data_IF_896442376545
#
_entry.id   IF_896442376545
#
_cell.length_a   1.000
_cell.length_b   1.000
_cell.length_c   1.000
_cell.angle_alpha   90.00
_cell.angle_beta   90.00
_cell.angle_gamma   90.00
#
_symmetry.space_group_name_H-M   'P 1'
#
loop_
_entity.id
_entity.type
_entity.pdbx_description
1 polymer ?
#
# COMPACT_ATOMS: atom_id res chain seq x y z
N UNK A 1 13.17 21.69 55.11
CA UNK A 1 12.08 21.08 56.01
C UNK A 1 13.00 19.61 55.61
N UNK A 2 12.62 18.96 56.81
CA UNK A 2 12.46 17.62 56.96
C UNK A 2 10.65 17.43 57.18
N UNK A 3 10.45 15.68 57.23
CA UNK A 3 11.26 14.19 57.45
C UNK A 3 9.93 13.16 56.55
N UNK A 4 10.39 12.23 56.48
CA UNK A 4 9.77 10.60 56.79
C UNK A 4 8.76 10.60 57.96
N UNK A 5 7.22 10.06 57.88
CA UNK A 5 6.88 9.50 58.71
C UNK A 5 5.76 8.65 58.73
N UNK A 6 5.82 7.30 59.18
CA UNK A 6 4.40 6.38 58.42
C UNK A 6 3.99 6.19 60.45
N UNK A 7 2.69 5.55 60.04
CA UNK A 7 1.81 4.82 61.37
C UNK A 7 0.63 4.93 60.76
N UNK A 8 0.01 3.37 60.99
CA UNK A 8 -0.02 2.31 61.73
C UNK A 8 -1.16 2.42 62.79
N UNK A 9 -2.20 2.01 62.78
CA UNK A 9 -3.03 1.99 63.89
C UNK A 9 -4.68 0.98 63.88
N UNK A 10 -4.11 0.04 63.97
CA UNK A 10 -5.81 -0.75 64.18
C UNK A 10 -6.21 -0.73 65.88
N UNK A 11 -7.32 -0.81 65.99
CA UNK A 11 -8.31 -1.15 67.36
C UNK A 11 -9.88 -1.65 66.56
N UNK A 12 -10.50 -2.72 67.18
CA UNK A 12 -10.78 -3.74 67.59
C UNK A 12 -11.86 -3.10 68.87
N UNK A 13 -13.02 -4.17 68.58
CA UNK A 13 -13.79 -5.06 69.89
C UNK A 13 -15.76 -3.56 69.55
N UNK A 14 -16.18 -4.03 69.87
CA UNK A 14 -17.12 -5.54 70.20
C UNK A 14 -18.88 -4.84 70.72
N UNK A 15 -19.52 -6.19 70.54
CA UNK A 15 -20.81 -6.18 71.29
C UNK A 15 -21.90 -5.84 70.62
N UNK A 16 -22.45 -6.59 69.99
CA UNK A 16 -23.99 -6.86 69.66
C UNK A 16 -25.23 -6.56 70.86
N UNK A 17 -25.91 -6.51 70.19
CA UNK A 17 -27.41 -6.56 71.33
C UNK A 17 -28.83 -7.14 70.66
N UNK A 18 -29.53 -7.83 70.07
CA UNK A 18 -30.36 -8.68 69.87
C UNK A 18 -31.39 -8.92 71.00
N UNK A 19 -32.50 -8.59 70.90
CA UNK A 19 -33.71 -9.16 70.93
C UNK A 19 -34.98 -9.11 70.17
N UNK A 20 -35.04 -10.32 69.92
CA UNK A 20 -37.08 -11.34 69.89
C UNK A 20 -37.95 -10.41 70.51
N UNK A 21 -39.07 -10.28 69.57
CA UNK A 21 -39.77 -9.79 69.95
C UNK A 21 -41.16 -10.22 69.00
N UNK A 22 -41.59 -11.94 69.47
CA UNK A 22 -42.99 -12.07 68.89
C UNK A 22 -44.23 -11.35 68.30
N UNK A 23 -44.80 -11.30 67.36
CA UNK A 23 -46.48 -10.81 67.30
C UNK A 23 -47.05 -11.10 65.67
N UNK A 24 -47.47 -12.38 66.09
CA UNK A 24 -49.07 -12.30 65.07
C UNK A 24 -49.62 -11.20 64.29
N UNK A 25 -50.00 -11.95 63.16
CA UNK A 25 -51.39 -12.23 62.71
C UNK A 25 -51.62 -11.25 61.47
N UNK A 26 -52.36 -11.69 60.24
CA UNK A 26 -53.53 -11.24 59.14
C UNK A 26 -53.10 -9.93 58.36
N UNK A 27 -53.15 -10.59 57.28
CA UNK A 27 -54.31 -9.95 56.30
C UNK A 27 -54.29 -10.67 54.65
N UNK A 28 -54.67 -11.46 54.16
CA UNK A 28 -55.85 -11.82 53.21
C UNK A 28 -54.71 -11.20 51.67
N UNK A 29 -54.61 -11.74 50.75
CA UNK A 29 -54.85 -11.52 49.10
C UNK A 29 -54.51 -12.58 48.01
N UNK A 30 -55.20 -13.01 47.99
CA UNK A 30 -55.57 -13.73 46.84
C UNK A 30 -54.63 -13.29 45.54
N UNK A 31 -54.36 -14.79 44.82
CA UNK A 31 -53.60 -14.97 43.33
C UNK A 31 -52.95 -13.68 42.69
N UNK A 32 -51.91 -14.51 41.95
CA UNK A 32 -51.72 -14.69 40.67
C UNK A 32 -50.39 -15.47 40.06
N UNK A 33 -50.68 -16.39 39.32
CA UNK A 33 -49.48 -17.05 39.07
C UNK A 33 -49.11 -15.89 37.95
N UNK A 34 -47.64 -15.37 37.68
CA UNK A 34 -46.81 -14.77 36.63
C UNK A 34 -45.14 -15.59 36.67
N UNK A 35 -45.04 -16.56 35.39
CA UNK A 35 -43.75 -16.72 35.19
C UNK A 35 -43.09 -15.94 34.15
N UNK A 36 -41.95 -15.40 35.21
CA UNK A 36 -40.93 -14.91 34.42
C UNK A 36 -40.05 -15.56 33.93
N UNK A 37 -40.19 -16.72 33.11
CA UNK A 37 -39.48 -16.75 32.44
C UNK A 37 -39.06 -16.55 31.25
N UNK A 38 -37.77 -15.72 31.31
CA UNK A 38 -37.49 -14.68 30.26
C UNK A 38 -36.83 -16.33 29.05
N UNK A 39 -37.59 -16.01 27.69
CA UNK A 39 -37.24 -16.44 26.43
C UNK A 39 -36.13 -16.38 26.10
N UNK A 40 -34.68 -17.46 26.44
CA UNK A 40 -33.73 -16.83 26.05
C UNK A 40 -33.92 -16.88 24.29
N UNK A 41 -33.09 -16.76 23.53
CA UNK A 41 -33.17 -16.40 22.26
C UNK A 41 -33.36 -17.89 21.43
N UNK A 42 -34.60 -18.19 20.47
CA UNK A 42 -35.15 -19.53 20.05
C UNK A 42 -33.60 -19.96 19.31
N UNK A 43 -33.52 -21.32 19.03
CA UNK A 43 -32.58 -22.56 18.69
C UNK A 43 -32.45 -21.81 17.24
N UNK A 44 -33.81 -21.68 16.84
CA UNK A 44 -34.01 -20.82 15.29
C UNK A 44 -33.32 -20.25 14.61
N UNK A 45 -33.58 -18.61 15.53
CA UNK A 45 -32.79 -17.49 15.04
C UNK A 45 -30.80 -17.95 14.96
N UNK A 46 -30.21 -18.33 16.08
CA UNK A 46 -29.16 -19.07 16.60
C UNK A 46 -28.22 -19.92 15.40
N UNK A 47 -29.64 -20.36 15.08
CA UNK A 47 -28.99 -21.23 13.56
C UNK A 47 -29.01 -20.87 12.10
N UNK A 48 -29.62 -19.47 12.13
CA UNK A 48 -29.93 -18.90 10.97
C UNK A 48 -28.94 -17.32 10.85
N UNK A 49 -28.80 -17.48 11.98
CA UNK A 49 -27.87 -15.85 12.49
C UNK A 49 -26.72 -16.33 11.95
N UNK A 50 -26.00 -17.45 12.65
CA UNK A 50 -24.48 -18.10 12.38
C UNK A 50 -24.43 -18.07 10.30
N UNK A 51 -24.99 -18.97 9.50
CA UNK A 51 -24.98 -18.57 8.12
C UNK A 51 -25.19 -17.49 7.45
N UNK A 52 -25.84 -16.63 8.06
CA UNK A 52 -26.05 -15.28 7.83
C UNK A 52 -24.77 -14.38 7.78
N UNK A 53 -24.17 -14.50 9.18
CA UNK A 53 -22.59 -14.22 9.71
C UNK A 53 -21.59 -14.98 8.47
N UNK A 54 -21.58 -15.73 8.08
CA UNK A 54 -20.90 -16.95 7.42
C UNK A 54 -21.06 -16.31 5.99
N UNK A 55 -22.02 -15.72 5.69
CA UNK A 55 -22.23 -15.71 4.37
C UNK A 55 -21.64 -14.02 3.99
N UNK A 56 -21.96 -13.08 4.99
CA UNK A 56 -21.70 -11.65 5.42
C UNK A 56 -20.02 -11.92 5.03
N UNK A 57 -19.47 -12.46 5.68
CA UNK A 57 -17.83 -12.60 6.02
C UNK A 57 -17.14 -13.01 4.53
N UNK A 58 -18.24 -14.06 4.41
CA UNK A 58 -17.59 -14.87 2.93
C UNK A 58 -17.98 -13.58 1.62
N UNK A 59 -18.92 -13.11 1.67
CA UNK A 59 -18.76 -11.73 0.83
C UNK A 59 -18.33 -10.88 1.00
N UNK A 60 -17.90 -10.56 2.14
CA UNK A 60 -16.96 -9.24 2.43
C UNK A 60 -15.67 -9.82 1.98
N UNK A 61 -15.45 -11.20 2.27
CA UNK A 61 -13.81 -11.43 1.61
C UNK A 61 -14.35 -11.88 0.18
N UNK A 62 -14.50 -12.14 -0.51
CA UNK A 62 -14.63 -12.43 -2.44
C UNK A 62 -14.67 -10.61 -2.16
N UNK A 63 -15.45 -9.72 -1.64
CA UNK A 63 -15.19 -7.95 -2.14
C UNK A 63 -13.90 -7.38 -2.08
N UNK A 64 -13.39 -7.86 -0.76
CA UNK A 64 -11.57 -7.98 -0.34
C UNK A 64 -10.62 -8.04 -1.37
N UNK A 65 -10.92 -9.79 -1.60
CA UNK A 65 -9.90 -10.25 -2.52
C UNK A 65 -10.24 -9.86 -4.15
N UNK A 66 -11.36 -9.22 -4.38
CA UNK A 66 -11.21 -8.72 -5.49
C UNK A 66 -10.58 -7.39 -5.58
N UNK A 67 -10.90 -6.34 -4.69
CA UNK A 67 -10.45 -5.37 -3.87
C UNK A 67 -8.90 -5.32 -4.22
N UNK A 68 -8.05 -5.95 -3.43
CA UNK A 68 -6.88 -6.51 -3.46
C UNK A 68 -6.24 -6.99 -4.66
N UNK A 69 -6.86 -7.63 -5.50
CA UNK A 69 -6.77 -8.13 -6.73
C UNK A 69 -6.13 -7.36 -7.68
N UNK A 70 -7.50 -6.18 -7.66
CA UNK A 70 -7.26 -4.70 -8.26
C UNK A 70 -6.13 -4.00 -8.12
N UNK A 71 -5.83 -4.06 -6.68
CA UNK A 71 -4.93 -2.90 -6.53
C UNK A 71 -3.44 -3.78 -7.15
N UNK A 72 -3.41 -4.74 -6.67
CA UNK A 72 -2.41 -5.57 -6.74
C UNK A 72 -2.15 -5.57 -8.44
N UNK A 73 -2.89 -5.94 -9.17
CA UNK A 73 -2.88 -5.69 -10.81
C UNK A 73 -2.47 -4.54 -11.05
N UNK A 74 -3.12 -3.14 -10.96
CA UNK A 74 -3.06 -1.97 -11.32
C UNK A 74 -1.42 -1.57 -10.66
N UNK A 75 -0.58 -1.93 -9.63
CA UNK A 75 0.73 -2.09 -9.69
C UNK A 75 1.65 -2.40 -10.27
N UNK A 76 1.11 -3.84 -10.31
CA UNK A 76 1.95 -5.13 -11.52
C UNK A 76 1.57 -4.44 -13.10
N UNK A 77 0.46 -4.06 -13.53
CA UNK A 77 0.51 -3.17 -14.54
C UNK A 77 1.62 -2.50 -15.05
N UNK A 78 1.42 -1.30 -13.90
CA UNK A 78 2.42 0.27 -13.69
C UNK A 78 3.78 -0.36 -13.55
N UNK A 79 4.35 -2.04 -12.80
CA UNK A 79 5.42 -1.86 -12.69
C UNK A 79 5.98 -2.52 -14.49
N UNK A 80 5.17 -2.80 -14.75
CA UNK A 80 4.97 -4.10 -16.42
C UNK A 80 5.53 -2.87 -17.25
N UNK A 81 4.69 -2.10 -17.15
CA UNK A 81 5.04 -0.38 -18.42
C UNK A 81 6.60 0.26 -18.02
N UNK A 82 7.00 0.25 -16.95
CA UNK A 82 8.12 0.83 -16.68
C UNK A 82 9.29 -0.74 -17.07
N UNK A 83 9.10 -1.38 -16.72
CA UNK A 83 9.93 -2.51 -17.41
C UNK A 83 9.67 -2.99 -18.90
N UNK A 84 8.84 -2.40 -19.83
CA UNK A 84 8.61 -2.27 -21.20
C UNK A 84 9.37 -0.95 -21.76
N UNK A 85 8.85 0.30 -20.24
CA UNK A 85 9.96 1.49 -21.16
C UNK A 85 11.52 1.27 -20.97
N UNK A 86 11.88 0.32 -20.05
CA UNK A 86 13.44 0.07 -19.93
C UNK A 86 13.73 -1.07 -21.09
N UNK A 87 12.89 -1.68 -21.37
CA UNK A 87 13.56 -2.16 -22.79
C UNK A 87 13.54 -1.57 -24.39
N UNK A 88 12.55 -1.05 -24.23
CA UNK A 88 12.32 0.29 -25.25
C UNK A 88 13.42 1.20 -25.29
N UNK A 89 13.94 1.82 -23.88
CA UNK A 89 15.14 2.45 -24.34
C UNK A 89 16.47 1.23 -24.17
N UNK A 90 16.57 0.68 -23.74
CA UNK A 90 17.76 -0.19 -24.61
C UNK A 90 17.83 -0.72 -25.22
N UNK A 91 16.50 -0.79 -26.94
CA UNK A 91 16.71 -0.94 -27.82
C UNK A 91 17.00 0.43 -28.51
N UNK A 92 16.65 2.05 -28.11
CA UNK A 92 17.14 2.83 -28.64
C UNK A 92 18.47 3.27 -28.51
N UNK A 93 18.93 3.82 -27.40
CA UNK A 93 20.36 3.25 -27.20
C UNK A 93 21.59 2.47 -27.81
N UNK A 94 21.03 0.91 -27.83
CA UNK A 94 21.80 0.39 -28.79
C UNK A 94 21.81 0.86 -29.78
N UNK A 95 20.74 1.00 -30.62
CA UNK A 95 21.05 1.77 -32.47
C UNK A 95 21.85 2.80 -32.24
N UNK A 96 21.68 3.73 -31.37
CA UNK A 96 22.37 4.85 -31.10
C UNK A 96 24.19 5.02 -31.01
N UNK A 97 24.49 3.74 -30.58
CA UNK A 97 25.46 2.75 -30.09
C UNK A 97 26.19 1.89 -31.18
N UNK A 98 25.42 1.62 -32.20
CA UNK A 98 25.59 0.53 -32.71
C UNK A 98 26.28 -0.43 -32.04
N UNK A 99 25.58 -1.00 -30.67
CA UNK A 99 25.99 -1.84 -29.86
C UNK A 99 25.55 -3.05 -30.40
N UNK A 100 25.90 -4.47 -30.63
CA UNK A 100 25.45 -5.76 -31.28
C UNK A 100 25.30 -6.63 -30.02
N UNK A 101 26.66 -6.77 -28.92
CA UNK A 101 27.33 -7.47 -28.41
C UNK A 101 26.42 -7.60 -26.92
N UNK A 102 25.82 -8.73 -26.26
CA UNK A 102 25.81 -9.05 -25.12
C UNK A 102 24.17 -8.36 -24.79
N UNK A 103 22.98 -8.65 -26.04
CA UNK A 103 22.28 -8.04 -26.03
C UNK A 103 20.96 -8.75 -24.95
N UNK A 104 20.83 -9.66 -24.57
CA UNK A 104 19.86 -10.16 -23.63
C UNK A 104 20.39 -9.68 -22.17
N UNK A 105 21.68 -10.06 -22.18
CA UNK A 105 22.32 -9.50 -20.76
C UNK A 105 21.93 -8.12 -20.57
N UNK A 106 21.94 -7.12 -21.02
CA UNK A 106 21.41 -5.59 -20.70
C UNK A 106 20.13 -5.80 -21.11
N UNK A 107 19.01 -6.02 -22.08
CA UNK A 107 17.64 -6.05 -21.78
C UNK A 107 16.99 -6.52 -20.50
N UNK A 108 17.59 -8.24 -20.10
CA UNK A 108 16.72 -8.44 -19.00
C UNK A 108 16.89 -7.57 -17.48
N UNK A 109 18.58 -6.99 -17.45
CA UNK A 109 19.40 -6.09 -16.56
C UNK A 109 18.15 -4.89 -16.40
N UNK A 110 18.16 -4.18 -17.58
CA UNK A 110 17.83 -2.65 -17.90
C UNK A 110 16.25 -2.92 -18.33
N UNK A 111 15.18 -3.83 -18.37
CA UNK A 111 13.72 -4.02 -18.14
C UNK A 111 13.59 -4.38 -16.50
N UNK A 112 14.16 -5.74 -16.01
CA UNK A 112 14.11 -6.16 -14.63
C UNK A 112 14.36 -5.12 -13.25
N UNK A 113 15.38 -4.18 -13.59
CA UNK A 113 15.79 -3.19 -12.37
C UNK A 113 14.87 -2.30 -12.19
N UNK A 114 14.38 -1.64 -13.49
CA UNK A 114 13.26 -0.37 -13.09
C UNK A 114 12.04 -1.51 -12.85
N UNK A 115 11.10 -2.48 -13.15
CA UNK A 115 10.59 -3.14 -12.86
C UNK A 115 10.46 -2.92 -11.15
N UNK A 116 11.37 -3.80 -10.79
CA UNK A 116 11.32 -3.94 -9.10
C UNK A 116 11.67 -2.55 -8.24
N UNK A 117 12.21 -2.16 -9.14
CA UNK A 117 12.31 -0.35 -8.89
C UNK A 117 11.17 0.15 -8.06
N UNK A 118 10.26 0.39 -9.63
CA UNK A 118 8.50 0.30 -9.46
C UNK A 118 7.80 -0.37 -8.07
N UNK A 119 7.87 -1.41 -8.33
CA UNK A 119 7.17 -2.19 -7.02
C UNK A 119 7.84 -1.64 -5.89
N UNK A 120 9.32 -1.73 -5.45
CA UNK A 120 9.89 -1.03 -4.43
C UNK A 120 8.75 0.76 -4.04
N UNK A 121 9.13 1.30 -5.08
CA UNK A 121 9.10 2.69 -4.90
C UNK A 121 7.48 3.27 -4.30
N UNK A 122 6.78 2.24 -5.19
CA UNK A 122 5.52 2.10 -4.91
C UNK A 122 4.95 1.86 -3.91
N UNK A 123 5.37 0.68 -3.15
CA UNK A 123 5.03 0.16 -1.83
C UNK A 123 5.24 1.39 -0.30
N UNK A 124 6.84 1.95 -1.02
CA UNK A 124 7.23 2.72 -0.16
C UNK A 124 6.50 4.13 0.17
N UNK A 125 6.39 4.55 -1.01
CA UNK A 125 6.33 6.09 -1.58
C UNK A 125 4.74 6.41 -1.39
N UNK A 126 3.58 5.11 -2.01
CA UNK A 126 2.70 5.69 -2.16
C UNK A 126 1.49 4.73 -1.28
N UNK A 127 1.80 3.28 -0.81
CA UNK A 127 1.50 2.30 0.25
C UNK A 127 1.51 2.72 1.48
N UNK A 128 2.56 2.65 1.72
CA UNK A 128 3.38 2.96 3.11
C UNK A 128 2.53 4.26 3.92
N UNK A 129 2.66 5.67 3.11
CA UNK A 129 2.71 6.78 3.27
C UNK A 129 1.38 7.03 3.40
N UNK A 130 0.16 6.27 2.15
CA UNK A 130 -1.17 6.84 2.29
C UNK A 130 -1.63 5.91 3.94
N UNK A 131 -0.96 5.33 4.43
CA UNK A 131 -1.88 4.63 5.75
C UNK A 131 -1.12 4.68 6.53
N UNK A 132 0.04 6.15 6.90
CA UNK A 132 0.45 6.60 8.18
C UNK A 132 0.37 8.05 7.89
N UNK A 133 0.50 9.19 6.75
CA UNK A 133 0.29 10.10 6.85
C UNK A 133 -1.05 10.80 6.43
N UNK A 134 -2.50 9.58 5.95
CA UNK A 134 -3.80 10.35 6.03
C UNK A 134 -3.72 11.46 4.61
N UNK A 135 -2.80 11.12 3.30
CA UNK A 135 -2.44 12.28 2.47
C UNK A 135 -3.84 12.53 1.42
N UNK A 136 -3.71 13.54 1.06
CA UNK A 136 -4.07 13.88 0.06
C UNK A 136 -4.19 13.10 -1.24
N UNK A 137 -5.85 13.29 -2.38
CA UNK A 137 -5.41 12.94 -3.07
C UNK A 137 -4.70 13.48 -4.26
N UNK A 138 -4.35 14.87 -4.02
CA UNK A 138 -3.43 15.54 -4.97
C UNK A 138 -2.10 14.88 -5.12
N UNK A 139 -1.73 14.67 -3.63
CA UNK A 139 -0.56 14.12 -3.30
C UNK A 139 0.18 12.32 -3.55
N UNK A 140 -1.23 11.97 -3.76
CA UNK A 140 -1.05 10.70 -3.68
C UNK A 140 -0.79 10.74 -5.62
N UNK A 141 -1.05 11.08 -6.60
CA UNK A 141 -1.49 11.39 -7.91
C UNK A 141 0.00 11.62 -8.17
N UNK A 142 0.27 13.09 -7.47
CA UNK A 142 2.02 13.80 -8.17
C UNK A 142 3.19 12.83 -7.34
N UNK A 143 2.91 11.93 -5.81
CA UNK A 143 3.96 10.77 -5.59
C UNK A 143 3.78 9.64 -6.92
N UNK A 144 2.66 9.32 -7.54
CA UNK A 144 2.69 8.16 -8.15
C UNK A 144 2.89 8.36 -9.35
N UNK A 145 2.70 9.70 -9.78
CA UNK A 145 3.41 10.38 -11.48
C UNK A 145 4.49 10.44 -11.33
N UNK A 146 5.54 11.00 -9.70
CA UNK A 146 7.05 11.39 -10.17
C UNK A 146 7.55 9.57 -9.86
N UNK A 147 6.60 8.68 -9.29
CA UNK A 147 7.45 7.22 -9.51
C UNK A 147 7.78 7.32 -10.66
N UNK A 148 6.47 7.37 -11.56
CA UNK A 148 6.34 6.92 -12.84
C UNK A 148 7.46 7.33 -13.86
N UNK A 149 7.89 8.65 -13.41
CA UNK A 149 8.48 9.65 -14.26
C UNK A 149 10.10 8.86 -13.70
N UNK A 150 10.27 8.75 -12.49
CA UNK A 150 11.49 7.94 -12.02
C UNK A 150 12.18 6.89 -12.81
N UNK A 151 11.46 6.43 -12.03
CA UNK A 151 11.14 4.84 -11.68
C UNK A 151 10.77 4.19 -13.52
N UNK A 152 10.28 4.90 -14.36
CA UNK A 152 9.56 4.33 -15.59
C UNK A 152 10.64 5.22 -16.84
N UNK A 153 11.30 6.22 -16.35
CA UNK A 153 11.82 6.98 -17.52
C UNK A 153 13.51 7.00 -17.20
N UNK A 154 13.45 7.70 -16.30
CA UNK A 154 15.15 8.43 -16.01
C UNK A 154 15.58 7.47 -15.60
N UNK A 155 15.61 6.42 -14.54
CA UNK A 155 16.53 5.17 -14.41
C UNK A 155 16.77 4.14 -15.48
N UNK A 156 15.61 3.68 -15.82
CA UNK A 156 15.68 2.88 -17.32
C UNK A 156 16.81 3.83 -18.25
N UNK A 157 16.61 4.69 -18.42
CA UNK A 157 17.00 5.74 -20.05
C UNK A 157 18.63 6.03 -19.44
N UNK A 158 18.79 6.16 -18.01
CA UNK A 158 20.03 6.65 -17.79
C UNK A 158 21.20 4.70 -17.49
N UNK A 159 20.64 4.03 -16.97
CA UNK A 159 20.92 2.66 -16.92
C UNK A 159 21.41 1.93 -18.20
N UNK A 160 20.38 2.16 -19.27
CA UNK A 160 20.39 1.90 -20.67
C UNK A 160 21.61 2.93 -21.39
N UNK A 161 21.81 4.00 -21.05
CA UNK A 161 22.70 4.69 -22.01
C UNK A 161 24.18 4.11 -21.06
N UNK A 162 24.14 4.33 -19.76
CA UNK A 162 25.70 3.89 -18.93
C UNK A 162 26.14 2.60 -19.38
N UNK A 163 25.14 1.28 -19.72
CA UNK A 163 25.19 0.02 -19.89
C UNK A 163 25.63 -0.06 -21.20
N UNK A 164 25.04 0.51 -22.44
CA UNK A 164 25.34 0.39 -23.86
C UNK A 164 26.50 1.30 -24.26
N UNK A 165 26.91 2.83 -23.64
CA UNK A 165 27.96 3.48 -23.44
C UNK A 165 29.27 2.56 -23.39
N UNK A 166 29.63 2.06 -21.96
CA UNK A 166 30.15 1.21 -21.64
C UNK A 166 30.51 -0.06 -22.59
N UNK A 167 29.83 -0.49 -23.45
CA UNK A 167 29.66 -1.48 -24.17
C UNK A 167 30.69 -0.65 -25.39
N UNK A 168 29.98 0.60 -25.78
CA UNK A 168 30.56 1.11 -27.48
C UNK A 168 32.07 1.52 -26.87
N UNK A 169 32.31 1.78 -25.69
CA UNK A 169 33.82 2.21 -25.66
C UNK A 169 34.68 1.06 -25.51
N UNK A 170 34.16 -0.13 -25.04
CA UNK A 170 35.37 -1.29 -24.91
C UNK A 170 34.92 -2.30 -26.25
N UNK A 171 34.04 -1.94 -27.31
CA UNK A 171 34.45 -2.43 -28.45
C UNK A 171 34.52 -1.43 -29.43
N UNK A 172 34.44 -0.40 -29.42
CA UNK A 172 35.10 0.34 -30.56
C UNK A 172 33.72 0.77 -31.52
N UNK A 173 32.65 0.64 -31.01
CA UNK A 173 31.92 0.80 -32.32
C UNK A 173 31.35 2.50 -32.51
N UNK A 174 31.81 3.64 -31.58
CA UNK A 174 31.18 4.72 -31.54
C UNK A 174 33.04 5.50 -31.69
N UNK A 175 33.19 6.62 -32.95
CA UNK A 175 34.31 7.62 -32.40
C UNK A 175 34.29 8.20 -30.96
N UNK A 176 35.67 7.44 -30.67
CA UNK A 176 35.91 7.82 -29.39
C UNK A 176 35.70 9.43 -28.80
N UNK A 177 35.45 10.33 -27.81
CA UNK A 177 35.12 11.25 -27.60
C UNK A 177 36.67 12.55 -27.92
N UNK A 178 36.23 13.63 -28.04
CA UNK A 178 37.72 14.52 -27.87
C UNK A 178 38.29 14.63 -25.78
N UNK A 179 39.27 14.64 -26.31
CA UNK A 179 40.18 14.76 -24.62
C UNK A 179 39.22 16.17 -24.10
N UNK A 180 38.64 16.36 -23.15
CA UNK A 180 37.92 17.30 -22.11
C UNK A 180 36.29 17.79 -22.64
N UNK A 181 36.09 16.92 -23.53
CA UNK A 181 33.79 17.34 -23.77
C UNK A 181 33.83 15.60 -23.95
N UNK A 182 33.61 14.91 -23.28
CA UNK A 182 33.16 13.84 -23.01
C UNK A 182 31.66 13.50 -22.92
N UNK A 183 31.35 13.88 -22.23
CA UNK A 183 29.88 14.11 -21.61
C UNK A 183 29.09 14.80 -22.71
N UNK A 184 29.20 16.40 -23.32
CA UNK A 184 28.53 16.75 -24.17
C UNK A 184 29.11 15.96 -26.06
N UNK A 185 29.64 15.20 -26.17
CA UNK A 185 29.67 14.43 -27.37
C UNK A 185 28.80 13.64 -27.64
N UNK A 186 28.70 12.69 -26.05
CA UNK A 186 27.60 11.66 -25.76
C UNK A 186 25.73 11.90 -25.89
N UNK A 187 26.31 13.07 -25.27
CA UNK A 187 25.06 13.88 -25.12
C UNK A 187 24.33 14.21 -26.59
N UNK A 188 25.31 14.96 -27.14
CA UNK A 188 25.03 15.35 -28.68
C UNK A 188 24.39 14.04 -29.86
N UNK A 189 25.18 13.03 -29.42
CA UNK A 189 24.80 11.90 -30.13
C UNK A 189 23.54 10.98 -29.73
N UNK A 190 23.09 11.30 -28.76
CA UNK A 190 22.13 10.77 -28.02
C UNK A 190 20.99 11.30 -28.00
N UNK A 191 20.95 13.19 -28.25
CA UNK A 191 20.19 13.90 -28.65
C UNK A 191 18.67 13.58 -29.37
N UNK A 192 18.92 13.21 -30.34
CA UNK A 192 17.84 12.56 -31.03
C UNK A 192 16.94 11.37 -30.09
N UNK A 193 17.35 10.16 -30.02
CA UNK A 193 17.19 9.25 -28.89
C UNK A 193 16.62 9.72 -27.75
N UNK A 194 17.25 10.60 -26.87
CA UNK A 194 16.65 11.01 -25.63
C UNK A 194 15.08 12.19 -26.07
N UNK A 195 15.01 12.70 -26.94
CA UNK A 195 14.09 13.12 -27.76
C UNK A 195 12.60 12.27 -28.11
N UNK A 196 12.91 10.67 -28.44
CA UNK A 196 12.32 9.72 -28.83
C UNK A 196 11.69 8.73 -27.44
N UNK A 197 12.14 9.36 -25.92
CA UNK A 197 11.83 8.87 -24.74
C UNK A 197 11.01 10.05 -24.13
N UNK A 198 10.27 11.09 -24.75
CA UNK A 198 9.46 12.14 -24.73
C UNK A 198 8.12 11.21 -24.84
N UNK A 199 8.45 9.91 -25.78
CA UNK A 199 6.88 9.39 -25.73
C UNK A 199 6.46 8.49 -24.47
N UNK A 200 7.54 7.51 -23.82
CA UNK A 200 7.34 6.92 -22.53
C UNK A 200 7.04 7.92 -21.36
N UNK A 201 7.98 8.67 -21.71
CA UNK A 201 7.31 9.78 -20.46
C UNK A 201 6.52 10.03 -20.41
N UNK A 202 5.40 10.59 -21.37
CA UNK A 202 3.77 11.14 -21.46
C UNK A 202 3.26 9.87 -21.00
N UNK A 203 3.47 8.81 -21.53
CA UNK A 203 2.91 7.35 -21.81
C UNK A 203 2.95 7.16 -20.05
N UNK A 204 4.28 7.10 -18.74
CA UNK A 204 4.67 6.76 -17.69
C UNK A 204 3.72 8.01 -16.75
N UNK A 205 4.03 9.10 -17.13
CA UNK A 205 3.17 9.94 -16.33
C UNK A 205 1.52 9.87 -16.38
N UNK A 206 0.66 9.85 -17.77
CA UNK A 206 -0.05 8.99 -17.54
C UNK A 206 -0.75 7.88 -16.86
N UNK A 207 0.05 7.03 -17.01
CA UNK A 207 -0.45 5.97 -15.92
C UNK A 207 0.10 6.08 -14.46
N UNK A 208 1.33 6.91 -14.17
CA UNK A 208 1.48 7.12 -13.25
C UNK A 208 0.26 7.88 -12.14
N UNK A 209 -0.48 8.51 -13.29
CA UNK A 209 -1.26 9.59 -12.21
C UNK A 209 -3.06 8.34 -12.54
N UNK A 210 -3.12 8.07 -13.47
CA UNK A 210 -4.14 6.55 -13.28
C UNK A 210 -4.07 6.08 -12.06
N UNK A 211 -2.92 5.49 -12.09
CA UNK A 211 -2.19 4.60 -10.82
C UNK A 211 -2.77 5.46 -9.57
N UNK A 212 -2.47 6.58 -9.47
CA UNK A 212 -2.51 7.25 -7.88
C UNK A 212 -3.99 7.18 -7.97
N UNK A 213 -4.92 7.82 -9.00
CA UNK A 213 -6.38 7.86 -9.26
C UNK A 213 -6.97 6.52 -8.14
N UNK A 214 -6.81 5.88 -8.74
CA UNK A 214 -7.19 4.48 -8.62
C UNK A 214 -6.51 4.09 -6.73
N UNK A 215 -5.83 3.79 -7.20
CA UNK A 215 -5.35 4.00 -5.60
C UNK A 215 -6.14 4.31 -4.33
N UNK A 216 -6.00 5.79 -4.50
CA UNK A 216 -6.37 6.99 -3.52
C UNK A 216 -8.11 6.23 -3.61
N UNK A 217 -8.69 5.90 -4.38
CA UNK A 217 -10.13 5.64 -4.71
C UNK A 217 -10.14 4.63 -4.08
N UNK A 218 -9.73 3.57 -3.98
CA UNK A 218 -9.68 2.51 -3.42
C UNK A 218 -9.77 2.24 -1.43
N UNK A 219 -8.89 3.37 -1.69
CA UNK A 219 -8.06 3.42 0.03
C UNK A 219 -9.51 4.09 0.70
N UNK A 220 -10.01 5.20 0.05
CA UNK A 220 -11.52 6.20 0.73
C UNK A 220 -12.45 5.02 0.70
N UNK A 221 -13.06 4.19 -0.15
CA UNK A 221 -14.12 2.77 -0.31
C UNK A 221 -13.44 2.20 1.00
N UNK A 222 -12.19 1.88 1.40
CA UNK A 222 -12.05 0.71 2.29
C UNK A 222 -12.12 1.59 3.82
N UNK A 223 -11.79 3.13 4.02
CA UNK A 223 -11.85 4.30 5.16
C UNK A 223 -13.88 3.85 5.38
N UNK A 224 -14.26 4.53 4.06
CA UNK A 224 -15.80 4.26 4.51
C UNK A 224 -16.55 3.37 4.93
N UNK A 225 -16.22 2.21 4.01
CA UNK A 225 -16.35 0.64 5.05
C UNK A 225 -16.17 0.44 6.16
N UNK A 226 -14.73 1.11 6.64
CA UNK A 226 -14.79 0.81 8.37
C UNK A 226 -15.12 1.84 9.28
N UNK A 227 -15.68 3.05 8.58
CA UNK A 227 -16.32 3.53 9.41
C UNK A 227 -18.09 3.62 10.03
N UNK A 228 -18.46 2.57 8.82
CA UNK A 228 -19.67 2.30 8.84
C UNK A 228 -20.36 1.15 9.60
N UNK A 229 -19.20 0.28 10.08
CA UNK A 229 -18.72 -1.21 10.78
C UNK A 229 -18.51 -0.80 12.30
N UNK A 230 -18.30 0.75 12.66
CA UNK A 230 -18.32 0.63 14.27
C UNK A 230 -19.34 2.01 14.85
#
# INVERSE_FOLDING_TARGET
MAAVGRDVGADLRDAGVVPLGAGEVHKDIKIAASMHGQPGPSLEDAKLRRPLVIEIIEKKFECFRKEMTLNIYGTLSFATSAGISGALANFIFRYCFKVKHDALKTYASVSALPFLATIVADKLLLTDALYLDNISEENCILRSSLIGIVCGVIYPSGLAFSKNGRLAVKYRTVPLPPKGRVLLHWTMLCQTEVKAMAIPLIFQTAFGILNGLQKYAAFKKKLEKTVHED
#
